data_IF_789785684038
#
_entry.id   IF_789785684038
#
_cell.length_a   1.000
_cell.length_b   1.000
_cell.length_c   1.000
_cell.angle_alpha   90.00
_cell.angle_beta   90.00
_cell.angle_gamma   90.00
#
_symmetry.space_group_name_H-M   'P 1'
#
loop_
_entity.id
_entity.type
_entity.pdbx_description
1 polymer ?
#
# COMPACT_ATOMS: atom_id res chain seq x y z
N UNK A 1 2.39 -9.58 -50.33
CA UNK A 1 2.02 -8.90 -50.19
C UNK A 1 0.55 -7.74 -49.85
N UNK A 2 -0.34 -8.06 -48.92
CA UNK A 2 -0.16 -7.41 -47.73
C UNK A 2 -0.73 -8.06 -46.95
N UNK A 3 -0.58 -8.32 -45.35
CA UNK A 3 -1.49 -8.53 -44.26
C UNK A 3 -0.51 -9.74 -43.20
N UNK A 4 0.69 -9.08 -42.83
CA UNK A 4 1.90 -9.39 -42.17
C UNK A 4 2.07 -8.15 -41.01
N UNK A 5 1.19 -8.01 -40.28
CA UNK A 5 1.15 -7.02 -39.33
C UNK A 5 0.10 -6.60 -37.87
N UNK A 6 -0.52 -8.15 -37.44
CA UNK A 6 -1.71 -7.94 -36.09
C UNK A 6 -1.04 -8.29 -35.52
N UNK A 7 0.05 -7.86 -34.53
CA UNK A 7 0.70 -8.72 -32.91
C UNK A 7 -0.37 -9.18 -32.03
N UNK A 8 -1.28 -8.63 -31.90
CA UNK A 8 -2.09 -8.06 -30.76
C UNK A 8 -3.22 -8.94 -30.72
N UNK A 9 -3.81 -9.70 -32.04
CA UNK A 9 -5.01 -10.50 -32.15
C UNK A 9 -5.05 -11.85 -31.60
N UNK A 10 -4.06 -12.59 -31.37
CA UNK A 10 -3.87 -13.33 -30.13
C UNK A 10 -3.59 -13.76 -29.04
N UNK A 11 -5.24 -14.02 -28.80
CA UNK A 11 -5.39 -14.82 -27.53
C UNK A 11 -4.95 -15.52 -26.95
N UNK A 12 -3.70 -16.37 -27.58
CA UNK A 12 -3.09 -16.93 -26.70
C UNK A 12 -2.24 -16.66 -25.89
N UNK A 13 -1.93 -15.61 -25.09
CA UNK A 13 -1.54 -15.32 -23.75
C UNK A 13 -2.11 -15.99 -22.56
N UNK A 14 -3.15 -16.75 -22.72
CA UNK A 14 -3.67 -17.33 -21.73
C UNK A 14 -3.15 -18.58 -21.88
N UNK A 15 -2.30 -19.07 -20.80
CA UNK A 15 -2.09 -20.26 -20.21
C UNK A 15 -3.21 -21.80 -20.53
N UNK A 16 -2.94 -22.53 -21.55
CA UNK A 16 -3.80 -23.42 -21.78
C UNK A 16 -4.29 -24.71 -21.22
N UNK A 17 -3.34 -24.51 -19.78
CA UNK A 17 -3.50 -25.46 -18.39
C UNK A 17 -5.05 -24.30 -18.21
N UNK A 18 -4.87 -23.41 -17.80
CA UNK A 18 -6.11 -22.50 -16.82
C UNK A 18 -7.33 -22.87 -17.29
N UNK A 19 -7.69 -23.01 -18.85
CA UNK A 19 -9.16 -23.05 -19.51
C UNK A 19 -9.64 -24.25 -19.13
N UNK A 20 -9.16 -25.21 -19.36
CA UNK A 20 -9.73 -26.61 -18.93
C UNK A 20 -10.16 -26.58 -17.56
N UNK A 21 -8.98 -26.22 -16.67
CA UNK A 21 -9.95 -26.53 -15.14
C UNK A 21 -10.88 -25.66 -15.09
N UNK A 22 -11.30 -24.24 -15.74
CA UNK A 22 -12.41 -23.50 -15.56
C UNK A 22 -13.40 -24.12 -15.85
N UNK A 23 -14.00 -25.23 -17.19
CA UNK A 23 -14.79 -25.44 -17.55
C UNK A 23 -15.05 -27.07 -16.79
N UNK A 24 -14.28 -27.39 -15.96
CA UNK A 24 -14.60 -28.48 -15.45
C UNK A 24 -14.66 -27.73 -13.80
N UNK A 25 -14.59 -27.23 -13.26
CA UNK A 25 -14.90 -26.40 -12.06
C UNK A 25 -16.59 -26.41 -12.32
N UNK A 26 -16.80 -25.38 -13.49
CA UNK A 26 -18.10 -24.94 -13.51
C UNK A 26 -19.39 -26.29 -13.84
N UNK A 27 -18.40 -27.36 -14.42
CA UNK A 27 -19.60 -28.53 -14.79
C UNK A 27 -19.56 -29.40 -13.86
N UNK A 28 -19.08 -29.42 -12.65
CA UNK A 28 -18.83 -29.92 -11.42
C UNK A 28 -19.86 -29.72 -10.54
N UNK A 29 -20.31 -28.57 -10.51
CA UNK A 29 -21.12 -27.19 -9.79
C UNK A 29 -22.47 -27.47 -10.59
N UNK A 30 -23.07 -28.13 -10.79
CA UNK A 30 -24.63 -27.71 -11.06
C UNK A 30 -25.40 -26.52 -10.91
N UNK A 31 -24.55 -25.39 -11.34
CA UNK A 31 -25.22 -23.99 -11.15
C UNK A 31 -26.41 -23.95 -12.37
N UNK A 32 -27.44 -24.13 -12.61
CA UNK A 32 -28.22 -23.56 -13.20
C UNK A 32 -27.74 -21.83 -13.82
N UNK A 33 -28.04 -21.75 -14.93
CA UNK A 33 -27.76 -20.58 -15.71
C UNK A 33 -28.36 -19.27 -14.65
N UNK A 34 -28.10 -18.59 -13.93
CA UNK A 34 -28.87 -17.93 -13.23
C UNK A 34 -28.82 -16.52 -13.89
N UNK A 35 -29.53 -16.06 -14.86
CA UNK A 35 -29.27 -14.59 -15.46
C UNK A 35 -29.04 -13.93 -14.43
N UNK A 36 -28.07 -12.89 -14.47
CA UNK A 36 -27.63 -11.59 -13.81
C UNK A 36 -28.11 -10.76 -13.89
N UNK A 37 -28.98 -10.14 -13.19
CA UNK A 37 -29.44 -8.94 -13.51
C UNK A 37 -29.01 -7.99 -14.14
N UNK A 38 -28.79 -6.85 -14.63
CA UNK A 38 -27.66 -6.21 -15.76
C UNK A 38 -27.46 -4.89 -14.57
N UNK A 39 -27.50 -4.89 -13.32
CA UNK A 39 -27.30 -4.12 -12.58
C UNK A 39 -26.00 -3.32 -11.80
N UNK A 40 -24.90 -4.42 -11.56
CA UNK A 40 -24.28 -4.23 -10.85
C UNK A 40 -22.36 -4.42 -11.85
N UNK A 41 -22.26 -3.15 -11.90
CA UNK A 41 -20.67 -2.56 -12.49
C UNK A 41 -19.37 -3.11 -11.86
N UNK A 42 -19.07 -4.16 -11.79
CA UNK A 42 -17.77 -4.60 -11.59
C UNK A 42 -17.02 -3.99 -12.27
N UNK A 43 -16.03 -2.96 -11.52
CA UNK A 43 -14.73 -2.10 -11.80
C UNK A 43 -13.76 -2.69 -12.97
N UNK A 44 -13.34 -4.04 -12.25
CA UNK A 44 -12.73 -4.62 -13.55
C UNK A 44 -13.06 -4.82 -14.77
N UNK A 45 -14.50 -4.62 -15.05
CA UNK A 45 -15.24 -4.81 -16.40
C UNK A 45 -14.99 -3.39 -17.31
N UNK A 46 -15.02 -1.93 -16.04
CA UNK A 46 -15.48 -1.01 -16.86
C UNK A 46 -13.39 -0.37 -17.07
N UNK A 47 -12.46 -0.55 -16.83
CA UNK A 47 -11.13 -0.79 -17.36
C UNK A 47 -11.26 -1.72 -18.92
N UNK A 48 -11.94 -2.62 -19.02
CA UNK A 48 -11.57 -3.28 -19.87
C UNK A 48 -12.32 -2.79 -21.19
N UNK A 49 -14.09 -1.92 -20.82
CA UNK A 49 -14.40 -1.22 -21.26
C UNK A 49 -13.30 0.29 -21.94
N UNK A 50 -13.05 0.89 -21.27
CA UNK A 50 -12.81 1.92 -21.34
C UNK A 50 -11.38 1.74 -22.37
N UNK A 51 -11.00 0.71 -21.99
CA UNK A 51 -9.45 0.33 -23.01
C UNK A 51 -10.03 -0.03 -24.72
N UNK A 52 -10.90 -0.79 -24.39
CA UNK A 52 -11.68 -1.39 -25.60
C UNK A 52 -12.20 -0.02 -26.33
N UNK A 53 -12.63 0.90 -25.62
CA UNK A 53 -13.19 2.34 -26.26
C UNK A 53 -11.90 3.27 -26.84
N UNK A 54 -11.34 3.24 -26.06
CA UNK A 54 -9.86 3.92 -26.21
C UNK A 54 -9.00 3.44 -27.43
N UNK A 55 -9.56 2.56 -28.23
CA UNK A 55 -9.41 1.69 -29.56
C UNK A 55 -9.69 1.65 -30.67
N UNK A 56 -11.12 2.05 -30.93
CA UNK A 56 -11.90 1.51 -31.94
C UNK A 56 -12.18 3.28 -32.23
N UNK A 57 -11.98 4.09 -32.23
CA UNK A 57 -12.19 6.19 -32.42
C UNK A 57 -10.92 6.14 -32.32
N UNK A 58 -10.91 6.88 -33.85
CA UNK A 58 -9.86 7.83 -34.55
C UNK A 58 -9.25 8.26 -33.19
N UNK A 59 -7.91 8.45 -32.94
CA UNK A 59 -7.09 9.43 -31.64
C UNK A 59 -7.65 11.01 -31.99
N UNK A 60 -8.73 11.64 -31.73
CA UNK A 60 -8.94 13.24 -31.34
C UNK A 60 -7.88 13.55 -30.14
N UNK A 61 -6.96 14.69 -30.82
CA UNK A 61 -6.25 14.62 -29.29
C UNK A 61 -6.86 15.35 -28.18
N UNK A 62 -8.09 15.84 -28.32
CA UNK A 62 -8.82 16.56 -27.41
C UNK A 62 -9.76 15.19 -26.25
N UNK A 63 -9.56 13.90 -26.63
CA UNK A 63 -10.37 13.12 -26.09
C UNK A 63 -8.98 12.20 -24.72
N UNK A 64 -8.20 12.29 -24.87
CA UNK A 64 -7.60 11.63 -24.15
C UNK A 64 -7.55 12.34 -22.28
N UNK A 65 -7.65 13.75 -22.99
CA UNK A 65 -8.18 14.13 -21.28
C UNK A 65 -9.51 13.35 -20.95
N UNK A 66 -10.38 13.55 -21.43
CA UNK A 66 -11.80 13.15 -21.20
C UNK A 66 -11.70 11.54 -20.33
N UNK A 67 -10.76 10.51 -21.31
CA UNK A 67 -10.57 9.05 -20.83
C UNK A 67 -9.54 8.82 -19.52
N UNK A 68 -8.49 10.13 -19.55
CA UNK A 68 -7.61 10.28 -18.04
C UNK A 68 -8.86 10.39 -16.79
N UNK A 69 -9.17 11.86 -17.39
CA UNK A 69 -10.51 11.76 -16.23
C UNK A 69 -11.50 10.50 -15.86
N UNK A 70 -11.63 9.95 -16.72
CA UNK A 70 -12.98 8.94 -16.34
C UNK A 70 -11.72 7.61 -15.59
N UNK A 71 -10.53 7.09 -16.21
CA UNK A 71 -9.63 6.91 -15.57
C UNK A 71 -9.66 7.08 -14.30
N UNK A 72 -9.05 8.05 -13.94
CA UNK A 72 -8.73 9.26 -12.76
C UNK A 72 -9.87 8.67 -11.44
N UNK A 73 -11.36 9.09 -12.03
CA UNK A 73 -12.98 9.07 -11.47
C UNK A 73 -12.74 7.43 -11.05
N UNK A 74 -12.50 6.31 -12.00
CA UNK A 74 -13.11 5.29 -11.35
C UNK A 74 -11.69 4.70 -10.27
N UNK A 75 -10.39 5.37 -10.57
CA UNK A 75 -9.38 4.97 -10.08
C UNK A 75 -9.45 5.68 -8.29
N UNK A 76 -9.91 7.08 -8.33
CA UNK A 76 -10.11 8.03 -7.10
C UNK A 76 -11.06 7.86 -5.94
N UNK A 77 -11.65 6.38 -5.61
CA UNK A 77 -12.75 6.44 -4.89
C UNK A 77 -12.09 7.26 -3.89
N UNK A 78 -12.70 8.00 -3.95
CA UNK A 78 -13.13 9.00 -2.76
C UNK A 78 -13.49 8.75 -1.18
N UNK A 79 -14.63 8.16 -1.21
CA UNK A 79 -15.37 7.23 -0.46
C UNK A 79 -14.12 6.60 0.50
N UNK A 80 -13.05 6.48 0.06
CA UNK A 80 -11.78 5.72 0.60
C UNK A 80 -11.31 6.56 1.92
N UNK A 81 -11.95 8.05 1.81
CA UNK A 81 -11.12 8.94 2.56
C UNK A 81 -12.45 9.02 3.92
N UNK A 82 -13.69 8.55 4.07
CA UNK A 82 -14.46 8.54 5.03
C UNK A 82 -13.94 7.21 5.84
N UNK A 83 -13.26 6.21 5.36
CA UNK A 83 -12.84 5.03 6.32
C UNK A 83 -12.08 5.96 7.08
N UNK A 84 -11.49 6.03 8.40
CA UNK A 84 -10.81 6.25 9.38
C UNK A 84 -9.34 5.27 9.40
N UNK A 85 -9.91 3.94 9.23
CA UNK A 85 -8.84 2.63 9.11
C UNK A 85 -8.05 3.34 7.64
N UNK A 86 -8.77 3.27 6.26
CA UNK A 86 -7.76 4.84 5.35
C UNK A 86 -7.09 5.60 5.83
N UNK A 87 -7.33 6.16 6.65
CA UNK A 87 -7.08 8.06 6.48
C UNK A 87 -5.44 7.55 7.81
N UNK A 88 -5.88 6.72 9.02
CA UNK A 88 -4.53 6.33 9.73
C UNK A 88 -3.61 5.97 8.89
N UNK A 89 -3.85 4.50 7.99
CA UNK A 89 -3.07 3.99 6.93
C UNK A 89 -2.22 5.05 6.21
N UNK A 90 -2.70 6.04 5.55
CA UNK A 90 -2.32 7.17 4.87
C UNK A 90 -1.83 8.21 5.72
N UNK A 91 -1.87 8.56 6.79
CA UNK A 91 -1.23 9.34 7.52
C UNK A 91 -0.12 8.96 7.70
N UNK A 92 0.31 7.80 8.25
CA UNK A 92 1.02 6.96 8.78
C UNK A 92 2.05 6.45 7.71
N UNK A 93 1.52 6.21 6.73
CA UNK A 93 2.48 5.78 5.38
C UNK A 93 3.09 6.91 5.07
N UNK A 94 2.37 8.15 4.92
CA UNK A 94 3.17 9.41 4.70
C UNK A 94 4.02 10.25 5.59
N UNK A 95 3.97 9.98 7.21
CA UNK A 95 5.33 9.95 8.13
C UNK A 95 6.18 9.08 7.71
N UNK A 96 5.87 7.88 7.68
CA UNK A 96 6.81 6.83 7.62
C UNK A 96 7.93 6.91 6.30
N UNK A 97 7.24 7.03 5.18
CA UNK A 97 7.83 7.32 4.27
C UNK A 97 8.76 9.09 4.24
N UNK A 98 8.12 9.87 4.26
CA UNK A 98 8.88 10.96 4.76
C UNK A 98 10.21 11.14 5.37
N UNK A 99 10.03 10.50 6.94
CA UNK A 99 11.67 9.39 7.87
C UNK A 99 12.46 9.09 6.99
N UNK A 100 12.11 7.89 6.09
CA UNK A 100 12.69 7.12 5.73
C UNK A 100 13.61 7.31 4.78
N UNK A 101 12.71 8.34 4.01
CA UNK A 101 14.50 8.90 2.54
C UNK A 101 15.36 9.59 3.68
N UNK A 102 15.73 10.00 5.18
CA UNK A 102 16.10 11.23 5.62
C UNK A 102 17.44 10.08 5.99
N UNK A 103 17.80 9.37 6.81
CA UNK A 103 18.58 7.98 6.89
C UNK A 103 19.23 7.78 5.79
N UNK A 104 18.42 7.39 4.56
CA UNK A 104 18.36 6.53 3.27
C UNK A 104 20.12 7.59 2.43
N UNK A 105 19.71 8.62 2.65
CA UNK A 105 20.42 9.83 2.49
C UNK A 105 21.69 10.51 2.61
N UNK A 106 21.14 10.57 4.09
CA UNK A 106 22.53 11.35 5.13
C UNK A 106 22.64 10.66 5.90
N UNK A 107 22.82 8.96 5.98
CA UNK A 107 23.45 9.03 6.84
C UNK A 107 24.99 8.41 7.12
N UNK A 108 25.55 8.21 5.76
CA UNK A 108 27.06 8.40 4.93
C UNK A 108 27.45 10.17 5.33
N UNK A 109 26.71 10.81 5.40
CA UNK A 109 27.31 12.03 5.56
C UNK A 109 27.31 12.39 7.07
N UNK A 110 26.54 11.73 7.82
CA UNK A 110 26.84 11.61 9.69
C UNK A 110 27.68 10.74 10.34
N UNK A 111 27.97 9.36 9.22
CA UNK A 111 29.04 8.89 9.99
C UNK A 111 30.72 10.09 9.64
N UNK A 112 30.34 10.82 8.51
CA UNK A 112 31.36 11.68 8.02
C UNK A 112 31.56 12.35 9.27
N UNK A 113 31.03 12.38 10.18
CA UNK A 113 31.56 13.61 11.70
C UNK A 113 32.70 12.51 12.26
N UNK A 114 32.54 11.35 12.05
CA UNK A 114 33.44 10.84 12.81
C UNK A 114 34.37 10.62 12.62
N UNK A 115 35.08 11.23 11.19
CA UNK A 115 36.15 10.70 10.37
C UNK A 115 36.40 9.24 9.33
N UNK A 116 34.90 8.70 9.18
CA UNK A 116 34.91 7.86 8.33
C UNK A 116 34.99 8.03 6.81
N UNK A 117 36.23 7.57 6.08
CA UNK A 117 35.78 7.45 4.95
C UNK A 117 35.09 7.46 4.05
N UNK A 118 34.86 8.04 2.79
CA UNK A 118 33.97 7.67 1.57
C UNK A 118 33.34 6.16 0.97
N UNK A 119 34.48 5.70 1.43
CA UNK A 119 34.77 4.19 0.86
C UNK A 119 33.66 3.41 1.80
N UNK A 120 33.81 3.73 3.02
CA UNK A 120 33.23 2.88 4.17
C UNK A 120 32.06 3.56 4.12
N UNK A 121 31.48 4.84 3.72
CA UNK A 121 29.90 5.26 3.95
C UNK A 121 29.42 4.66 3.20
N UNK A 122 29.80 4.24 1.76
CA UNK A 122 29.54 3.87 0.51
C UNK A 122 28.72 2.39 1.18
N UNK A 123 29.66 1.91 1.53
CA UNK A 123 29.81 0.30 2.25
C UNK A 123 28.61 0.51 3.04
N UNK A 124 28.27 1.10 4.10
CA UNK A 124 26.91 1.45 4.59
C UNK A 124 25.90 1.27 4.01
N UNK A 125 25.68 1.99 2.76
CA UNK A 125 24.30 2.03 2.08
C UNK A 125 24.39 0.78 1.61
N UNK A 126 25.47 -0.20 0.70
CA UNK A 126 25.28 -0.94 0.40
C UNK A 126 25.15 -2.20 0.94
N UNK A 127 25.38 -2.11 2.32
CA UNK A 127 24.96 -2.84 3.68
C UNK A 127 23.69 -3.13 3.83
N UNK A 128 22.69 -1.69 3.92
CA UNK A 128 22.03 -1.13 4.29
C UNK A 128 20.66 -1.79 3.01
N UNK A 129 21.44 -2.08 1.67
CA UNK A 129 20.71 -2.68 0.70
C UNK A 129 20.48 -4.17 0.73
N UNK A 130 21.91 -4.85 1.04
CA UNK A 130 21.84 -6.18 1.52
C UNK A 130 20.72 -6.62 2.59
N UNK A 131 20.65 -5.71 3.66
CA UNK A 131 20.01 -6.33 4.39
C UNK A 131 18.47 -6.16 4.37
N UNK A 132 18.22 -4.69 3.82
CA UNK A 132 16.69 -4.67 3.08
C UNK A 132 15.95 -5.88 2.38
N UNK A 133 17.11 -6.45 1.45
CA UNK A 133 16.59 -7.39 0.63
C UNK A 133 15.98 -8.43 1.33
N UNK A 134 17.12 -9.21 2.20
CA UNK A 134 17.60 -10.26 3.28
C UNK A 134 16.01 -10.18 3.76
N UNK A 135 15.56 -8.65 4.85
CA UNK A 135 14.68 -8.46 5.46
C UNK A 135 13.41 -8.23 4.75
N UNK A 136 13.19 -8.67 3.53
CA UNK A 136 12.26 -8.18 2.81
C UNK A 136 11.42 -9.90 2.74
N UNK A 137 12.39 -10.78 2.12
CA UNK A 137 12.11 -12.57 2.01
C UNK A 137 11.81 -12.13 3.58
N UNK A 138 12.55 -11.96 4.60
CA UNK A 138 12.24 -13.01 6.01
C UNK A 138 10.80 -11.97 6.56
N UNK A 139 10.30 -10.90 6.44
CA UNK A 139 9.16 -10.21 6.30
C UNK A 139 8.23 -11.27 5.99
N UNK A 140 8.42 -11.26 4.59
CA UNK A 140 7.39 -11.75 4.10
C UNK A 140 7.23 -13.74 4.70
N UNK A 141 7.93 -14.28 5.07
CA UNK A 141 7.69 -15.32 5.32
C UNK A 141 7.09 -15.18 6.74
N UNK A 142 7.41 -14.75 7.38
CA UNK A 142 7.12 -13.96 8.73
C UNK A 142 5.70 -13.72 8.86
N UNK A 143 5.22 -13.05 7.82
CA UNK A 143 3.88 -12.73 7.71
C UNK A 143 2.89 -13.27 7.07
N UNK A 144 3.42 -14.43 6.67
CA UNK A 144 2.31 -15.95 5.92
C UNK A 144 2.22 -16.78 6.85
N UNK A 145 2.93 -16.20 8.23
CA UNK A 145 2.61 -17.64 9.38
C UNK A 145 1.12 -17.10 9.79
N UNK A 146 0.56 -18.23 10.02
CA UNK A 146 -0.99 -18.09 10.10
C UNK A 146 -1.65 -17.24 11.49
N UNK A 147 -0.41 -17.68 12.99
CA UNK A 147 -0.35 -16.86 13.89
C UNK A 147 -0.10 -15.30 14.31
N UNK A 148 0.67 -14.90 13.14
CA UNK A 148 1.19 -13.76 12.91
C UNK A 148 0.39 -12.51 12.17
N UNK A 149 0.26 -11.67 12.80
CA UNK A 149 -0.48 -10.47 12.52
C UNK A 149 0.64 -9.45 11.46
N UNK A 150 0.46 -9.45 10.24
CA UNK A 150 1.35 -8.23 9.47
C UNK A 150 1.28 -6.98 9.35
N UNK A 151 0.53 -6.58 10.27
CA UNK A 151 0.07 -4.94 10.58
C UNK A 151 1.24 -4.86 11.81
N UNK A 152 1.02 -5.71 12.92
CA UNK A 152 2.21 -5.76 14.39
C UNK A 152 3.58 -6.06 13.66
N UNK A 153 3.52 -6.76 12.52
CA UNK A 153 5.37 -6.95 12.11
C UNK A 153 5.50 -5.95 11.65
N UNK A 154 4.68 -5.07 10.67
CA UNK A 154 5.03 -3.92 10.34
C UNK A 154 5.02 -2.94 11.44
N UNK A 155 4.71 -2.85 11.78
CA UNK A 155 4.48 -1.50 13.41
C UNK A 155 5.80 -1.77 14.26
N UNK A 156 6.14 -3.06 14.86
CA UNK A 156 7.33 -3.20 15.41
C UNK A 156 8.86 -2.91 14.82
N UNK A 157 8.51 -3.71 13.33
CA UNK A 157 9.93 -3.66 12.36
C UNK A 157 10.02 -1.19 12.49
N UNK A 158 9.26 -0.53 12.08
CA UNK A 158 9.10 0.93 11.79
C UNK A 158 9.43 1.12 12.92
N UNK A 159 8.60 0.93 14.40
CA UNK A 159 9.22 1.91 15.67
C UNK A 159 10.98 0.84 15.95
N UNK A 160 11.17 0.29 15.78
CA UNK A 160 12.07 -0.40 16.11
C UNK A 160 13.33 0.55 14.85
N UNK A 161 13.07 0.42 13.80
CA UNK A 161 13.69 1.61 12.86
C UNK A 161 13.66 3.24 13.59
N UNK A 162 12.56 3.63 14.00
CA UNK A 162 12.42 4.89 14.30
C UNK A 162 13.52 5.19 15.34
N UNK A 163 13.74 4.63 16.59
CA UNK A 163 14.59 4.31 17.88
C UNK A 163 15.56 3.85 17.50
N UNK A 164 16.06 3.09 16.54
CA UNK A 164 17.43 3.07 16.40
C UNK A 164 18.01 4.69 15.04
N UNK A 165 17.30 5.61 14.63
CA UNK A 165 16.76 6.35 13.28
C UNK A 165 17.39 7.55 14.89
N UNK A 166 16.70 7.65 15.83
CA UNK A 166 17.06 8.45 16.92
C UNK A 166 17.95 8.37 17.78
N UNK A 167 18.49 7.02 17.83
CA UNK A 167 19.79 7.23 18.27
C UNK A 167 21.18 6.90 17.98
N UNK A 168 21.02 7.50 16.11
CA UNK A 168 22.10 7.77 15.37
C UNK A 168 22.86 8.92 15.83
N UNK A 169 22.70 9.86 16.32
CA UNK A 169 23.44 10.80 16.89
C UNK A 169 24.38 10.54 17.82
N UNK A 170 23.77 9.56 18.73
CA UNK A 170 24.63 9.37 20.10
C UNK A 170 25.92 7.47 19.14
N UNK A 171 25.68 7.58 17.75
CA UNK A 171 26.66 6.72 17.77
C UNK A 171 28.07 7.09 17.19
N UNK A 172 29.15 6.75 18.50
CA UNK A 172 30.47 7.35 18.41
C UNK A 172 31.74 7.03 17.26
N UNK A 173 31.13 5.41 16.78
CA UNK A 173 31.91 4.15 16.57
C UNK A 173 30.88 3.90 14.87
N UNK A 174 32.36 3.66 13.84
CA UNK A 174 31.65 2.86 12.90
C UNK A 174 30.85 1.75 12.93
N UNK A 175 31.21 0.60 13.76
CA UNK A 175 30.90 -0.53 14.08
C UNK A 175 28.66 -0.38 14.33
N UNK A 176 28.66 0.52 15.12
CA UNK A 176 27.10 1.03 15.51
C UNK A 176 26.65 1.58 14.77
N UNK A 177 27.16 1.80 13.62
CA UNK A 177 26.40 2.07 12.29
C UNK A 177 26.54 1.36 11.64
N UNK A 178 27.01 0.49 11.22
CA UNK A 178 26.72 -0.81 10.82
C UNK A 178 25.91 -2.16 11.53
N UNK A 179 25.78 -1.71 12.71
CA UNK A 179 24.64 -2.98 13.58
C UNK A 179 23.27 -1.64 13.19
N UNK A 180 23.50 -0.38 13.19
CA UNK A 180 21.70 0.33 13.10
C UNK A 180 21.48 -0.19 11.55
N UNK A 181 22.40 -0.68 10.46
CA UNK A 181 21.57 -0.27 9.38
C UNK A 181 20.43 -2.19 9.52
N UNK A 182 20.65 -2.92 10.45
CA UNK A 182 19.75 -3.73 10.53
C UNK A 182 18.45 -3.56 10.95
N UNK A 183 18.04 -2.76 12.05
CA UNK A 183 16.83 -2.50 12.33
C UNK A 183 15.59 -1.42 11.33
N UNK A 184 16.95 -0.13 10.79
CA UNK A 184 16.67 0.25 9.65
C UNK A 184 16.47 0.15 8.46
N UNK A 185 16.84 -1.12 7.94
CA UNK A 185 16.69 -1.75 6.60
C UNK A 185 15.18 -3.15 6.89
N UNK A 186 15.25 -3.75 8.43
CA UNK A 186 14.00 -4.18 8.14
C UNK A 186 12.71 -3.37 8.68
N UNK A 187 12.53 -2.03 8.76
CA UNK A 187 11.48 -0.95 9.14
C UNK A 187 11.44 -1.11 7.30
N UNK A 188 12.26 -0.95 6.50
CA UNK A 188 12.16 -0.20 4.81
C UNK A 188 11.85 -1.51 4.43
N UNK A 189 12.08 -2.82 4.76
CA UNK A 189 12.00 -4.00 4.27
C UNK A 189 10.06 -4.43 4.61
N UNK A 190 9.68 -4.16 5.85
CA UNK A 190 8.81 -4.39 6.10
C UNK A 190 7.32 -3.40 5.70
N UNK A 191 8.02 -1.84 5.41
CA UNK A 191 6.96 -1.25 4.80
C UNK A 191 7.09 -1.72 3.37
N UNK A 192 8.14 -1.66 3.13
CA UNK A 192 7.78 -2.21 1.42
C UNK A 192 6.72 -3.46 0.94
N UNK A 193 7.17 -4.37 1.96
CA UNK A 193 6.41 -6.01 1.84
C UNK A 193 5.37 -5.94 1.99
N UNK A 194 4.75 -5.97 3.41
CA UNK A 194 3.51 -5.77 3.78
C UNK A 194 2.77 -4.93 3.59
N UNK A 195 2.81 -3.49 2.85
CA UNK A 195 2.05 -2.74 3.05
C UNK A 195 0.81 -2.77 1.87
N UNK A 196 1.06 -3.69 1.08
CA UNK A 196 0.29 -4.32 0.26
C UNK A 196 -0.77 -5.02 0.90
N UNK A 197 -0.14 -6.00 1.57
CA UNK A 197 -0.87 -7.23 2.16
C UNK A 197 -1.50 -6.56 3.37
N UNK A 198 -1.10 -5.38 4.16
CA UNK A 198 -1.83 -4.56 5.22
C UNK A 198 -3.51 -3.95 4.41
N UNK A 199 -3.23 -3.66 3.15
CA UNK A 199 -4.05 -2.74 2.36
C UNK A 199 -5.40 -3.94 2.13
N UNK A 200 -4.82 -5.17 1.31
CA UNK A 200 -5.57 -5.77 0.70
C UNK A 200 -6.53 -6.55 2.21
N UNK A 201 -5.57 -6.47 3.45
CA UNK A 201 -6.75 -7.39 4.93
C UNK A 201 -7.71 -5.73 5.43
N UNK A 202 -7.18 -4.80 5.19
CA UNK A 202 -8.26 -3.64 5.51
C UNK A 202 -9.20 -3.31 4.89
N UNK A 203 -8.79 -3.08 3.08
CA UNK A 203 -9.99 -2.71 2.44
C UNK A 203 -10.55 -3.29 1.39
N UNK A 204 -9.70 -4.52 1.21
CA UNK A 204 -10.81 -5.85 0.56
C UNK A 204 -10.10 -5.66 -0.64
N UNK A 205 -10.19 -6.84 -1.58
CA UNK A 205 -9.58 -6.57 -3.02
C UNK A 205 -10.16 -5.92 -3.76
N UNK A 206 -11.26 -5.41 -3.65
CA UNK A 206 -12.01 -5.03 -4.63
C UNK A 206 -11.76 -3.82 -4.85
N UNK A 207 -10.71 -2.84 -4.10
CA UNK A 207 -10.90 -1.00 -3.95
C UNK A 207 -8.93 -1.33 -3.55
N UNK A 208 -8.61 -2.54 -3.77
CA UNK A 208 -7.04 -2.57 -3.17
C UNK A 208 -6.26 -1.57 -4.66
N UNK A 209 -6.42 -1.51 -5.74
CA UNK A 209 -5.44 -1.08 -6.57
C UNK A 209 -6.18 0.97 -6.21
N UNK A 210 -7.20 1.09 -6.09
CA UNK A 210 -7.56 2.71 -6.07
C UNK A 210 -7.19 2.97 -4.88
N UNK A 211 -7.14 2.48 -3.36
CA UNK A 211 -6.79 2.39 -2.27
C UNK A 211 -5.32 2.93 -2.50
N UNK A 212 -4.43 1.74 -2.74
CA UNK A 212 -3.38 1.74 -2.94
C UNK A 212 -2.38 2.94 -3.49
N UNK A 213 -3.17 3.16 -5.26
CA UNK A 213 -3.06 4.26 -5.97
C UNK A 213 -2.80 5.47 -5.40
N UNK A 214 -3.67 6.04 -4.48
CA UNK A 214 -3.67 7.12 -3.36
C UNK A 214 -3.03 7.02 -1.97
N UNK A 215 -2.87 6.00 -1.57
CA UNK A 215 -1.66 5.62 -0.97
C UNK A 215 -0.34 6.58 -1.25
N UNK A 216 -0.45 5.74 -2.41
CA UNK A 216 1.31 6.21 -3.02
C UNK A 216 1.09 7.61 -3.56
N UNK A 217 0.52 7.97 -4.22
CA UNK A 217 0.18 9.31 -4.07
C UNK A 217 0.24 10.44 -3.05
N UNK A 218 -0.07 10.07 -1.47
CA UNK A 218 0.42 10.41 -0.50
C UNK A 218 1.78 10.48 -0.35
N UNK A 219 1.85 9.11 -0.41
CA UNK A 219 3.79 8.73 0.17
C UNK A 219 4.75 9.50 -1.27
N UNK A 220 4.34 10.03 -2.62
CA UNK A 220 5.17 10.43 -3.34
C UNK A 220 5.28 11.66 -2.78
N UNK A 221 4.52 12.59 -2.44
CA UNK A 221 4.23 13.63 -1.71
C UNK A 221 5.38 13.58 -0.59
N UNK A 222 5.09 13.08 0.25
CA UNK A 222 5.99 12.47 1.77
C UNK A 222 7.44 12.47 1.08
N UNK A 223 7.64 11.87 -0.16
CA UNK A 223 9.25 11.36 -0.79
C UNK A 223 9.50 13.21 -0.85
N UNK A 224 9.03 13.60 -1.63
CA UNK A 224 9.49 14.72 -1.84
C UNK A 224 9.58 16.20 -0.71
N UNK A 225 8.75 16.03 0.20
CA UNK A 225 8.62 16.59 1.52
C UNK A 225 10.02 16.63 1.99
N UNK A 226 10.28 15.16 2.27
CA UNK A 226 11.58 14.59 3.19
C UNK A 226 12.60 15.25 3.20
N UNK A 227 13.34 14.61 1.97
CA UNK A 227 14.88 15.19 2.04
C UNK A 227 15.28 16.98 2.06
N UNK A 228 14.20 17.63 1.26
CA UNK A 228 14.22 19.11 1.46
C UNK A 228 14.13 19.38 3.21
N UNK A 229 13.22 18.67 4.01
CA UNK A 229 12.72 19.04 5.14
C UNK A 229 14.13 18.90 6.40
N UNK A 230 14.72 17.60 5.73
CA UNK A 230 16.62 17.01 6.35
C UNK A 230 17.19 18.59 6.15
N UNK A 231 17.13 18.84 5.37
CA UNK A 231 18.22 19.54 4.60
C UNK A 231 17.84 20.59 5.32
N UNK A 232 16.95 21.68 5.15
CA UNK A 232 16.21 22.52 5.98
C UNK A 232 17.39 22.59 7.32
N UNK A 233 16.63 21.68 8.05
CA UNK A 233 17.21 21.52 9.89
C UNK A 233 18.69 21.45 9.63
N UNK A 234 18.89 20.41 8.65
CA UNK A 234 20.50 20.70 8.97
C UNK A 234 21.15 22.02 8.77
N UNK A 235 20.79 23.04 7.46
CA UNK A 235 21.01 24.04 7.31
C UNK A 235 20.99 25.67 8.55
N UNK A 236 19.97 25.22 9.41
CA UNK A 236 19.75 25.77 11.02
C UNK A 236 20.76 25.66 11.70
N UNK A 237 21.09 23.96 11.92
CA UNK A 237 21.55 23.33 13.10
C UNK A 237 23.24 23.57 12.75
N UNK A 238 23.71 23.38 11.38
CA UNK A 238 24.95 23.16 10.69
C UNK A 238 25.33 21.34 11.06
N UNK A 239 24.66 20.62 12.18
CA UNK A 239 24.53 19.42 11.79
C UNK A 239 23.32 18.65 11.53
N UNK A 240 23.42 17.48 11.21
CA UNK A 240 22.14 16.55 10.86
C UNK A 240 21.69 16.02 12.28
N UNK A 241 22.44 15.91 13.36
CA UNK A 241 22.00 15.33 14.80
C UNK A 241 20.25 15.72 14.99
N UNK A 242 19.65 16.80 14.71
CA UNK A 242 18.81 17.25 14.75
C UNK A 242 17.58 16.77 13.91
N UNK A 243 18.07 16.41 12.60
CA UNK A 243 17.13 16.35 12.10
C UNK A 243 17.18 14.41 12.33
N UNK A 244 18.02 13.65 12.65
CA UNK A 244 17.98 12.34 13.25
C UNK A 244 17.37 12.14 14.40
N UNK A 245 17.27 13.25 15.28
CA UNK A 245 16.33 13.06 16.68
C UNK A 245 14.67 12.97 15.83
N UNK A 246 14.47 14.12 15.31
CA UNK A 246 13.05 14.47 14.77
C UNK A 246 12.40 13.37 13.85
N UNK A 247 13.06 13.07 12.95
CA UNK A 247 12.78 12.25 11.87
C UNK A 247 12.68 10.62 12.75
N UNK A 248 13.70 10.49 13.38
CA UNK A 248 13.57 8.88 14.09
C UNK A 248 12.42 8.89 15.05
N UNK A 249 12.34 9.99 15.63
CA UNK A 249 10.79 10.18 16.28
C UNK A 249 9.71 10.39 16.09
N UNK A 250 9.28 10.66 15.00
CA UNK A 250 8.46 10.84 13.48
C UNK A 250 7.63 9.62 12.90
N UNK A 251 9.01 8.58 13.08
CA UNK A 251 9.02 7.02 12.09
C UNK A 251 8.47 6.38 13.15
N UNK A 252 8.54 6.64 14.82
CA UNK A 252 8.57 5.51 15.70
C UNK A 252 7.05 6.35 16.20
N UNK A 253 6.90 7.47 16.10
CA UNK A 253 5.44 7.77 16.61
C UNK A 253 4.44 7.10 14.92
N UNK A 254 4.53 7.01 13.95
CA UNK A 254 3.69 6.54 12.46
C UNK A 254 3.81 5.35 13.13
N UNK A 255 4.66 4.34 13.72
CA UNK A 255 4.37 2.91 13.87
C UNK A 255 3.39 2.81 14.95
N UNK A 256 3.66 4.19 15.69
CA UNK A 256 2.57 3.70 17.30
C UNK A 256 1.07 4.23 16.70
N UNK A 257 1.08 5.16 15.69
CA UNK A 257 -0.18 5.29 15.80
C UNK A 257 -1.16 3.78 14.61
N UNK A 258 0.00 3.30 14.03
CA UNK A 258 -0.87 2.01 13.37
C UNK A 258 -1.47 1.51 14.42
N UNK A 259 -1.04 1.12 15.86
CA UNK A 259 -1.05 0.40 16.69
C UNK A 259 -2.82 -0.32 16.82
N UNK A 260 -3.78 0.86 16.90
CA UNK A 260 -4.61 1.35 17.32
C UNK A 260 -5.60 0.77 15.83
N UNK A 261 -5.03 0.49 14.82
CA UNK A 261 -5.36 0.35 13.10
C UNK A 261 -6.65 -0.64 13.26
N UNK A 262 -5.78 -1.96 14.01
CA UNK A 262 -6.84 -3.30 14.03
C UNK A 262 -8.32 -2.89 14.65
N UNK A 263 -7.88 -2.04 16.03
CA UNK A 263 -9.03 -2.31 16.77
C UNK A 263 -10.26 -1.12 16.07
N UNK A 264 -9.46 -0.32 15.55
CA UNK A 264 -10.38 0.93 14.57
C UNK A 264 -11.47 0.23 13.03
N UNK A 265 -10.46 -1.04 12.60
CA UNK A 265 -11.00 -1.52 11.25
C UNK A 265 -11.91 -2.85 12.03
N UNK A 266 -11.70 -3.52 13.28
CA UNK A 266 -12.52 -4.22 13.92
C UNK A 266 -14.18 -3.10 14.13
N UNK A 267 -13.63 -2.33 14.29
CA UNK A 267 -14.99 -1.07 14.89
C UNK A 267 -15.87 -1.16 13.44
N UNK A 268 -15.10 -0.73 12.73
CA UNK A 268 -15.80 -0.22 11.43
C UNK A 268 -16.70 -1.80 10.37
N UNK A 269 -16.07 -2.68 10.55
CA UNK A 269 -16.68 -3.52 10.19
C UNK A 269 -18.11 -4.28 11.05
N UNK A 270 -17.66 -4.25 12.45
CA UNK A 270 -19.44 -3.71 13.13
C UNK A 270 -19.79 -3.31 13.03
N UNK A 271 -19.98 -2.07 12.96
CA UNK A 271 -20.44 -1.07 11.74
C UNK A 271 -21.29 -1.56 10.69
N UNK A 272 -20.27 -1.63 9.94
CA UNK A 272 -21.20 -1.86 8.42
C UNK A 272 -22.13 -3.48 8.55
N UNK A 273 -22.07 -4.18 9.42
CA UNK A 273 -22.92 -5.50 9.62
C UNK A 273 -23.75 -5.35 10.33
N UNK A 274 -23.59 -4.27 11.18
CA UNK A 274 -25.31 -4.10 12.21
C UNK A 274 -26.31 -3.15 11.10
N UNK A 275 -25.97 -2.26 10.19
CA UNK A 275 -26.41 -1.20 9.14
C UNK A 275 -26.96 -2.26 8.23
N UNK A 276 -25.92 -2.97 8.07
CA UNK A 276 -26.61 -4.44 6.68
C UNK A 276 -27.64 -5.17 7.30
N UNK A 277 -27.69 -5.71 8.54
CA UNK A 277 -28.84 -6.19 9.53
C UNK A 277 -30.01 -5.57 9.66
N UNK A 278 -30.11 -4.24 10.01
CA UNK A 278 -31.04 -3.17 10.09
C UNK A 278 -31.51 -2.93 8.79
N UNK A 279 -30.65 -3.00 7.63
CA UNK A 279 -31.52 -2.79 6.01
C UNK A 279 -32.42 -3.94 5.95
N UNK A 280 -31.83 -5.15 5.96
CA UNK A 280 -32.56 -6.34 5.87
C UNK A 280 -33.57 -6.44 6.74
N UNK A 281 -33.22 -6.34 7.70
CA UNK A 281 -34.86 -6.35 8.66
C UNK A 281 -36.15 -5.27 8.29
N UNK A 282 -35.49 -3.83 7.81
CA UNK A 282 -36.55 -2.95 7.22
C UNK A 282 -37.00 -3.50 6.16
N UNK A 283 -36.52 -4.36 5.08
CA UNK A 283 -36.66 -4.34 3.56
C UNK A 283 -37.75 -5.39 3.77
N UNK A 284 -37.77 -6.80 4.77
CA UNK A 284 -38.49 -7.69 5.40
C UNK A 284 -39.59 -7.48 6.29
N UNK A 285 -39.36 -6.33 6.26
CA UNK A 285 -41.21 -5.78 7.54
C UNK A 285 -42.46 -5.65 7.04
N UNK A 286 -42.26 -4.98 5.47
CA UNK A 286 -43.34 -4.52 4.72
C UNK A 286 -43.55 -6.21 3.76
N UNK A 287 -43.25 -7.16 3.87
CA UNK A 287 -43.51 -8.27 3.27
C UNK A 287 -43.93 -9.20 3.97
N UNK A 288 -43.71 -9.09 5.33
CA UNK A 288 -44.82 -9.90 6.21
C UNK A 288 -45.87 -9.53 6.53
N UNK A 289 -46.25 -7.84 6.46
CA UNK A 289 -47.11 -7.75 6.89
C UNK A 289 -47.97 -7.74 5.62
N UNK A 290 -47.42 -7.58 4.45
CA UNK A 290 -48.29 -8.52 3.22
C UNK A 290 -49.11 -10.43 3.52
N UNK A 291 -48.05 -11.17 3.66
CA UNK A 291 -48.42 -12.40 4.08
C UNK A 291 -49.33 -12.25 5.12
N UNK A 292 -49.65 -11.30 6.04
CA UNK A 292 -50.62 -11.37 7.29
C UNK A 292 -52.19 -10.74 6.88
N UNK A 293 -52.00 -9.48 5.92
CA UNK A 293 -53.03 -8.84 5.03
C UNK A 293 -53.59 -9.59 4.05
N UNK A 294 -53.17 -10.59 3.68
CA UNK A 294 -54.09 -11.40 2.28
C UNK A 294 -55.04 -12.38 2.81
N UNK A 295 -56.68 -11.76 1.98
CA UNK A 295 -57.70 -12.44 2.31
C UNK A 295 -57.83 -14.09 1.52
#
# INVERSE_FOLDING_TARGET
MHELNRPLSKMAIFYYGSTISLSRRTARTGMHKKRIPSGEQHPSLCLSNLALQATDEGADASNWRQAVRAAMQSMLDISLFTSPSFIILAISGFLTLCCLFVPFIYLGEQASQIGVSKERQAFLLTSLGVTNIVGRILCGIISDLPSVDPLMVSNVAIIAGGVGTFCVPLLTEYWMYVIYTIPFALAVASFGALRSVICVELLGLERLSSAFGILLLFMGIAALVGPPTAAFLKDLTGNYDLSFYLMGFLMALSGVICIPLRSVSAYEERKRQKAESGNQQAELQPLKTKEIAGP
#
